data_IF_179945131845
#
_entry.id   IF_179945131845
#
_cell.length_a   1.000
_cell.length_b   1.000
_cell.length_c   1.000
_cell.angle_alpha   90.00
_cell.angle_beta   90.00
_cell.angle_gamma   90.00
#
_symmetry.space_group_name_H-M   'P 1'
#
loop_
_entity.id
_entity.type
_entity.pdbx_description
1 polymer ?
#
# COMPACT_ATOMS: atom_id res chain seq x y z
N UNK A 1 -8.01 -10.04 5.07
CA UNK A 1 -6.84 -9.36 4.16
C UNK A 1 -5.38 -9.31 4.96
N UNK A 2 -4.72 -8.68 4.21
CA UNK A 2 -3.18 -8.53 4.87
C UNK A 2 -2.55 -6.83 4.50
N UNK A 3 -3.68 -6.31 3.87
CA UNK A 3 -2.90 -4.59 3.84
C UNK A 3 -4.52 -3.89 3.31
N UNK A 4 -4.30 -2.82 3.78
CA UNK A 4 -4.98 -1.48 3.81
C UNK A 4 -4.34 -0.55 3.44
N UNK A 5 -5.05 0.60 2.47
CA UNK A 5 -4.92 2.14 2.61
C UNK A 5 -5.84 2.86 3.53
N UNK A 6 -5.47 3.96 3.72
CA UNK A 6 -6.46 4.68 4.65
C UNK A 6 -6.30 6.19 3.82
N UNK A 7 -7.68 6.75 3.77
CA UNK A 7 -7.54 8.05 3.64
C UNK A 7 -8.37 8.67 4.49
N UNK A 8 -7.61 9.63 5.80
CA UNK A 8 -8.08 10.14 7.16
C UNK A 8 -8.20 12.01 6.58
N UNK A 9 -9.42 12.27 7.32
CA UNK A 9 -9.61 13.81 7.35
C UNK A 9 -9.81 14.04 8.77
N UNK A 10 -9.34 14.69 9.24
CA UNK A 10 -9.37 15.20 10.51
C UNK A 10 -9.46 16.85 10.93
N UNK A 11 -10.56 17.33 11.90
CA UNK A 11 -10.63 18.81 12.04
C UNK A 11 -11.38 18.94 13.59
N UNK A 12 -10.39 19.81 14.01
CA UNK A 12 -11.22 20.47 15.60
C UNK A 12 -12.17 20.96 15.64
N UNK A 13 -13.29 20.75 16.54
CA UNK A 13 -14.73 21.35 17.01
C UNK A 13 -15.05 22.35 16.10
N UNK A 14 -14.51 23.61 15.85
CA UNK A 14 -14.86 24.99 15.32
C UNK A 14 -14.13 25.07 13.80
N UNK A 15 -13.52 23.98 13.30
CA UNK A 15 -13.46 23.67 11.95
C UNK A 15 -11.98 24.75 11.53
N UNK A 16 -11.36 25.48 12.50
CA UNK A 16 -10.31 26.04 12.50
C UNK A 16 -9.41 25.82 11.83
N UNK A 17 -8.93 24.22 11.93
CA UNK A 17 -7.54 23.66 11.89
C UNK A 17 -8.12 22.15 11.36
N UNK A 18 -7.81 21.69 10.03
CA UNK A 18 -7.79 20.66 9.60
C UNK A 18 -6.97 20.01 8.83
N UNK A 19 -6.48 18.50 9.32
CA UNK A 19 -5.54 17.74 8.61
C UNK A 19 -6.13 16.51 7.73
N UNK A 20 -5.14 16.59 6.37
CA UNK A 20 -5.57 15.18 5.93
C UNK A 20 -4.29 14.30 5.82
N UNK A 21 -4.63 13.05 5.37
CA UNK A 21 -3.26 12.37 6.05
C UNK A 21 -3.57 11.07 5.64
N UNK A 22 -2.78 10.59 4.59
CA UNK A 22 -2.80 9.27 4.32
C UNK A 22 -2.18 8.09 4.63
N UNK A 23 -2.20 6.74 5.10
CA UNK A 23 -1.34 5.91 5.55
C UNK A 23 -1.71 4.08 5.12
N UNK A 24 -0.69 3.58 5.39
CA UNK A 24 -1.17 2.16 4.52
C UNK A 24 -0.57 1.29 6.23
N UNK A 25 -1.82 0.23 6.32
CA UNK A 25 -1.33 -0.47 7.73
C UNK A 25 -1.19 -2.17 6.53
N UNK A 26 -0.17 -2.40 7.52
CA UNK A 26 0.21 -3.91 6.89
C UNK A 26 0.05 -5.29 8.23
N UNK A 27 -0.32 -6.07 8.43
CA UNK A 27 -0.52 -7.21 9.00
C UNK A 27 0.55 -8.60 8.66
N UNK A 28 0.72 -9.49 9.52
CA UNK A 28 1.23 -10.88 9.65
C UNK A 28 0.00 -12.16 10.24
N UNK A 29 -0.57 -11.42 10.89
CA UNK A 29 -2.26 -12.41 11.96
C UNK A 29 -1.24 -12.31 13.47
N UNK A 30 -0.33 -11.50 13.74
CA UNK A 30 0.56 -11.21 15.11
C UNK A 30 0.68 -9.72 15.67
N UNK A 31 1.49 -9.19 14.25
CA UNK A 31 1.94 -7.70 14.63
C UNK A 31 0.99 -6.65 13.38
N UNK A 32 0.91 -5.60 13.13
CA UNK A 32 0.52 -4.40 12.60
C UNK A 32 1.16 -3.79 12.52
N UNK A 33 1.81 -3.08 11.58
CA UNK A 33 2.61 -2.33 11.10
C UNK A 33 1.76 -1.21 10.30
N UNK A 34 2.43 0.36 10.41
CA UNK A 34 1.50 1.41 9.93
C UNK A 34 2.68 2.37 9.32
N UNK A 35 2.33 2.83 8.17
CA UNK A 35 3.13 4.17 7.81
C UNK A 35 2.12 5.59 7.00
N UNK A 36 3.03 6.70 7.76
CA UNK A 36 1.68 7.38 7.43
C UNK A 36 2.60 8.30 6.88
N UNK A 37 1.85 8.90 5.74
CA UNK A 37 2.87 9.98 5.08
C UNK A 37 1.79 10.87 4.24
N UNK A 38 2.12 11.99 3.70
CA UNK A 38 0.86 12.72 2.86
C UNK A 38 0.58 13.77 3.74
N UNK A 39 0.53 13.75 4.93
CA UNK A 39 0.13 14.23 5.86
C UNK A 39 -0.04 16.01 5.20
N UNK A 40 -1.09 17.00 5.60
CA UNK A 40 -1.41 18.48 5.46
C UNK A 40 -2.17 18.74 6.22
N UNK A 41 -1.84 19.89 6.85
CA UNK A 41 -2.25 20.91 7.88
C UNK A 41 -2.45 22.30 7.32
N UNK A 42 -3.79 22.89 8.32
CA UNK A 42 -4.08 24.11 8.08
C UNK A 42 -3.30 24.63 9.23
N UNK A 43 -2.62 24.22 10.29
CA UNK A 43 -2.10 24.50 11.48
C UNK A 43 -0.87 23.92 11.40
N UNK A 44 0.26 24.10 12.92
CA UNK A 44 1.69 24.23 12.51
C UNK A 44 1.78 22.74 13.16
N UNK A 45 0.95 21.67 13.61
CA UNK A 45 1.29 20.71 14.33
C UNK A 45 0.06 19.78 13.92
N UNK A 46 0.59 18.38 13.53
CA UNK A 46 -0.45 16.97 13.53
C UNK A 46 -1.45 17.31 14.35
N UNK A 47 -2.35 17.00 13.90
CA UNK A 47 -3.96 17.34 15.16
C UNK A 47 -4.28 15.52 15.85
N UNK A 48 -3.66 14.65 15.15
CA UNK A 48 -3.87 12.86 15.74
C UNK A 48 -2.23 12.29 15.77
N UNK A 49 -2.33 11.69 16.44
CA UNK A 49 -0.96 10.44 16.15
C UNK A 49 -2.12 9.22 15.15
N UNK A 50 -1.47 8.39 14.48
CA UNK A 50 -1.46 7.20 14.30
C UNK A 50 -1.12 5.95 14.58
N UNK A 51 -1.71 4.83 15.09
CA UNK A 51 -0.93 3.74 15.44
C UNK A 51 -2.31 2.34 15.23
N UNK A 52 -1.30 1.32 14.96
CA UNK A 52 -1.83 0.26 13.93
C UNK A 52 -1.73 -1.14 15.32
N UNK A 53 -2.57 -1.77 16.09
CA UNK A 53 -2.36 -2.67 16.57
C UNK A 53 -2.97 -4.29 15.89
N UNK A 54 -3.33 -5.30 16.52
CA UNK A 54 -3.74 -6.37 16.45
C UNK A 54 -4.72 -7.07 17.98
N UNK A 55 -6.07 -7.22 18.01
CA UNK A 55 -6.86 -7.40 19.26
C UNK A 55 -7.82 -8.47 19.02
N UNK A 56 -7.56 -9.79 18.80
CA UNK A 56 -8.05 -11.08 18.82
C UNK A 56 -7.34 -11.13 17.33
N UNK A 57 -9.22 -10.81 16.65
CA UNK A 57 -8.67 -11.58 15.54
C UNK A 57 -8.84 -10.11 13.93
N UNK A 58 -9.03 -9.05 14.89
CA UNK A 58 -8.79 -7.69 14.20
C UNK A 58 -8.26 -6.51 14.54
N UNK A 59 -7.78 -6.38 13.09
CA UNK A 59 -6.60 -5.52 12.61
C UNK A 59 -7.40 -3.82 13.00
N UNK A 60 -6.63 -2.88 14.16
CA UNK A 60 -7.01 -1.99 14.44
C UNK A 60 -6.30 -0.34 14.09
N UNK A 61 -6.36 0.47 12.90
CA UNK A 61 -6.69 1.72 13.04
C UNK A 61 -6.56 2.41 14.24
N UNK A 62 -5.76 3.18 14.76
CA UNK A 62 -6.12 3.78 16.13
C UNK A 62 -6.04 5.18 15.83
N UNK A 63 -6.30 6.36 16.30
CA UNK A 63 -5.86 7.63 15.94
C UNK A 63 -5.97 8.16 17.63
N UNK A 64 -5.22 8.77 18.29
CA UNK A 64 -4.50 9.47 19.46
C UNK A 64 -5.04 11.10 19.37
N UNK A 65 -5.81 11.67 19.74
CA UNK A 65 -5.86 13.34 19.52
C UNK A 65 -4.63 14.16 20.18
N UNK A 66 -4.27 15.00 19.63
CA UNK A 66 -3.19 16.04 20.21
C UNK A 66 -3.94 17.06 21.13
N UNK A 67 -5.22 17.32 20.59
CA UNK A 67 -6.52 18.44 20.94
C UNK A 67 -7.92 17.46 21.58
N UNK A 68 -8.50 18.13 22.69
CA UNK A 68 -9.90 17.85 22.93
C UNK A 68 -10.86 18.18 21.86
N UNK A 69 -11.61 17.39 21.24
CA UNK A 69 -13.49 17.47 20.47
C UNK A 69 -12.40 17.42 19.18
N UNK A 70 -11.51 16.46 19.01
CA UNK A 70 -11.60 16.42 17.38
C UNK A 70 -12.47 15.61 16.81
N UNK A 71 -12.64 15.47 15.67
CA UNK A 71 -13.76 14.75 14.40
C UNK A 71 -12.66 14.12 13.32
N UNK A 72 -12.84 12.54 13.67
CA UNK A 72 -11.92 11.95 12.21
C UNK A 72 -12.69 11.36 11.63
N UNK A 73 -12.86 11.44 10.23
CA UNK A 73 -13.45 11.01 9.07
C UNK A 73 -12.39 9.65 8.22
N UNK A 74 -12.70 8.74 8.36
CA UNK A 74 -11.87 7.76 7.46
C UNK A 74 -12.70 6.77 6.31
N UNK A 75 -12.07 6.55 5.10
CA UNK A 75 -11.99 6.04 3.87
C UNK A 75 -11.00 5.04 3.93
N UNK A 76 -11.55 3.62 3.18
CA UNK A 76 -10.32 2.51 3.31
C UNK A 76 -10.17 2.18 2.65
N UNK A 77 -9.35 1.88 1.54
CA UNK A 77 -9.34 0.47 0.67
C UNK A 77 -8.61 -0.32 1.09
N UNK A 78 -9.76 -1.67 1.07
CA UNK A 78 -8.71 -3.25 1.73
C UNK A 78 -8.26 -4.07 0.67
N UNK A 79 -7.26 -4.77 0.91
CA UNK A 79 -6.51 -5.45 0.08
C UNK A 79 -6.80 -6.91 0.43
N UNK A 80 -7.28 -7.71 -0.07
CA UNK A 80 -7.89 -8.84 0.30
C UNK A 80 -7.37 -9.89 -0.75
N UNK A 81 -6.65 -11.13 0.25
CA UNK A 81 -6.16 -12.59 -0.08
C UNK A 81 -7.13 -13.30 -1.04
N UNK A 82 -8.16 -12.85 -1.09
CA UNK A 82 -9.37 -13.58 -2.06
C UNK A 82 -9.97 -13.17 -3.19
N UNK A 83 -10.07 -13.53 -3.99
CA UNK A 83 -10.34 -13.27 -5.49
C UNK A 83 -11.73 -13.22 -5.95
N UNK A 84 -12.59 -12.66 -4.81
CA UNK A 84 -14.09 -12.34 -4.79
C UNK A 84 -14.07 -10.96 -5.22
N UNK A 85 -13.23 -10.10 -4.58
CA UNK A 85 -13.53 -8.88 -5.01
C UNK A 85 -13.34 -7.80 -6.30
N UNK A 86 -13.47 -8.37 -7.36
CA UNK A 86 -12.61 -7.76 -9.13
C UNK A 86 -13.98 -6.97 -9.14
N UNK A 87 -13.99 -5.75 -9.24
CA UNK A 87 -15.22 -5.18 -9.85
C UNK A 87 -15.01 -3.58 -10.39
N UNK A 88 -14.57 -3.40 -11.75
CA UNK A 88 -14.28 -1.90 -11.63
C UNK A 88 -13.41 -1.99 -12.96
N UNK A 89 -13.71 -0.36 -13.89
CA UNK A 89 -13.51 -0.08 -14.95
C UNK A 89 -11.84 0.20 -15.29
N UNK A 90 -11.31 0.84 -14.21
CA UNK A 90 -10.19 1.43 -14.41
C UNK A 90 -9.20 0.99 -12.80
N UNK A 91 -9.90 0.02 -11.84
CA UNK A 91 -8.94 -0.16 -10.82
C UNK A 91 -9.14 -1.90 -11.17
N UNK A 92 -7.70 -2.83 -11.18
CA UNK A 92 -7.64 -3.69 -11.47
C UNK A 92 -7.24 -4.59 -10.28
N UNK A 93 -7.55 -5.98 -9.50
CA UNK A 93 -6.77 -6.42 -8.87
C UNK A 93 -6.38 -7.55 -9.46
N UNK A 94 -5.11 -8.09 -8.86
CA UNK A 94 -4.49 -9.35 -9.76
C UNK A 94 -4.14 -9.95 -8.39
N UNK A 95 -4.79 -11.41 -8.67
CA UNK A 95 -4.80 -12.35 -8.11
C UNK A 95 -3.35 -12.96 -7.44
N UNK A 96 -2.99 -13.81 -6.75
CA UNK A 96 -2.22 -14.08 -5.82
C UNK A 96 -0.55 -14.52 -6.64
N UNK A 97 0.41 -13.65 -6.83
CA UNK A 97 0.95 -14.50 -7.52
C UNK A 97 2.74 -14.72 -6.58
N UNK A 98 3.01 -16.50 -6.50
CA UNK A 98 4.35 -16.96 -5.68
C UNK A 98 5.32 -15.97 -6.34
N UNK A 99 6.25 -15.00 -5.84
CA UNK A 99 7.42 -14.80 -6.13
C UNK A 99 8.68 -15.28 -5.16
N UNK A 100 9.79 -15.40 -5.77
CA UNK A 100 11.16 -15.54 -5.38
C UNK A 100 12.10 -14.57 -5.49
N UNK A 101 13.51 -14.84 -4.95
CA UNK A 101 14.64 -13.55 -5.53
C UNK A 101 14.84 -13.46 -6.88
N UNK A 102 13.91 -13.82 -7.69
CA UNK A 102 13.85 -13.42 -9.30
C UNK A 102 12.62 -12.44 -9.56
N UNK A 103 12.82 -11.80 -9.69
CA UNK A 103 11.59 -10.70 -10.43
C UNK A 103 11.01 -11.23 -11.42
N UNK A 104 9.49 -11.94 -10.64
CA UNK A 104 8.59 -12.24 -11.80
C UNK A 104 7.10 -11.17 -12.38
N UNK A 105 6.80 -10.93 -13.32
CA UNK A 105 5.79 -10.09 -13.47
C UNK A 105 4.13 -10.58 -12.15
N UNK A 106 4.13 -9.52 -11.54
CA UNK A 106 3.07 -9.46 -10.92
C UNK A 106 1.53 -8.94 -11.78
N UNK A 107 1.91 -7.79 -12.64
CA UNK A 107 0.79 -7.09 -13.47
C UNK A 107 1.35 -6.85 -14.67
N UNK A 108 0.56 -6.75 -15.29
CA UNK A 108 0.79 -5.93 -17.02
C UNK A 108 -0.26 -4.62 -17.59
N UNK A 109 0.14 -3.80 -18.21
CA UNK A 109 -1.14 -2.85 -18.78
C UNK A 109 -0.32 -2.58 -19.95
N UNK A 110 -1.23 -2.21 -21.20
CA UNK A 110 -0.91 -1.69 -22.22
C UNK A 110 -0.64 -0.29 -22.62
N UNK A 111 0.67 0.02 -22.86
CA UNK A 111 1.57 1.86 -22.96
C UNK A 111 0.73 2.19 -24.07
N UNK A 112 -0.05 1.60 -24.57
CA UNK A 112 -0.83 2.36 -25.94
C UNK A 112 -2.22 2.84 -25.37
N UNK A 113 -2.57 1.99 -24.25
CA UNK A 113 -3.72 2.81 -23.53
C UNK A 113 -3.43 3.43 -22.30
N UNK A 114 -2.89 3.15 -21.95
CA UNK A 114 -2.34 3.79 -20.28
C UNK A 114 -1.01 4.30 -20.71
N UNK A 115 -0.55 5.78 -20.17
CA UNK A 115 0.92 6.01 -20.26
C UNK A 115 0.84 5.95 -18.48
N UNK A 116 0.67 5.43 -17.74
CA UNK A 116 1.22 4.97 -16.35
C UNK A 116 0.06 4.38 -15.40
N UNK A 117 0.74 4.12 -14.36
CA UNK A 117 -0.44 3.25 -13.31
C UNK A 117 0.20 3.40 -11.47
N UNK A 118 -0.76 3.18 -11.16
CA UNK A 118 -0.65 3.70 -9.89
C UNK A 118 -1.12 2.46 -8.73
N UNK A 119 -0.12 1.45 -7.94
CA UNK A 119 -0.12 0.70 -7.55
C UNK A 119 -0.51 0.44 -6.22
N UNK A 120 -0.73 -0.23 -5.40
CA UNK A 120 -0.83 -0.47 -4.06
C UNK A 120 -0.72 -1.89 -3.79
N UNK A 121 0.72 -2.52 -3.59
CA UNK A 121 1.31 -3.83 -3.31
C UNK A 121 1.26 -4.82 -2.01
N UNK A 122 0.47 -5.37 -2.02
CA UNK A 122 0.87 -6.46 -0.75
C UNK A 122 1.86 -7.71 -0.95
N UNK A 123 2.82 -7.63 0.14
CA UNK A 123 3.68 -9.25 -0.15
C UNK A 123 3.07 -9.80 1.42
N UNK A 124 2.76 -10.94 1.36
CA UNK A 124 2.78 -11.69 2.62
C UNK A 124 3.80 -13.28 2.43
N UNK A 125 4.85 -13.50 3.25
CA UNK A 125 5.61 -14.71 3.50
C UNK A 125 4.88 -15.50 4.70
N UNK A 126 4.00 -16.61 4.54
CA UNK A 126 3.57 -17.18 5.39
C UNK A 126 4.83 -18.24 6.07
N UNK A 127 6.16 -18.69 5.35
CA UNK A 127 6.93 -19.35 6.40
C UNK A 127 7.94 -18.04 7.32
N UNK A 128 7.87 -17.20 7.08
CA UNK A 128 8.45 -16.46 7.72
C UNK A 128 7.78 -15.53 8.76
N UNK A 129 6.02 -15.93 8.50
CA UNK A 129 5.49 -14.71 9.17
C UNK A 129 5.82 -13.22 9.23
N UNK A 130 5.77 -12.88 7.85
CA UNK A 130 6.38 -11.49 8.00
C UNK A 130 5.15 -11.24 6.41
N UNK A 131 4.89 -9.62 6.17
CA UNK A 131 3.94 -8.68 5.51
C UNK A 131 4.15 -7.73 5.31
N UNK A 132 4.25 -7.35 3.98
CA UNK A 132 4.56 -5.80 3.75
C UNK A 132 3.72 -5.12 2.88
N UNK A 133 3.79 -3.91 2.90
CA UNK A 133 2.62 -2.75 1.81
C UNK A 133 3.65 -1.85 0.94
N UNK A 134 3.68 -1.65 -0.12
CA UNK A 134 4.26 -0.53 -0.43
C UNK A 134 3.03 0.16 -1.83
N UNK A 135 3.06 1.56 -1.88
CA UNK A 135 2.47 2.19 -3.23
C UNK A 135 4.24 2.35 -3.96
N UNK A 136 3.40 2.37 -5.76
CA UNK A 136 4.28 2.12 -6.69
C UNK A 136 3.40 2.90 -7.53
N UNK A 137 4.00 4.42 -8.09
CA UNK A 137 3.76 4.85 -9.39
C UNK A 137 4.76 4.29 -10.48
N UNK A 138 4.38 4.11 -11.91
CA UNK A 138 4.64 3.46 -12.96
C UNK A 138 4.02 4.81 -13.90
N UNK A 139 5.51 5.49 -14.50
CA UNK A 139 5.01 6.14 -16.10
C UNK A 139 5.61 5.39 -17.32
N UNK A 140 5.20 5.54 -18.62
CA UNK A 140 5.62 5.00 -19.73
C UNK A 140 6.12 6.46 -20.57
N UNK A 141 7.22 6.42 -21.15
CA UNK A 141 7.59 7.36 -22.24
C UNK A 141 8.66 6.29 -23.34
N UNK A 142 7.62 5.93 -24.85
CA UNK A 142 8.13 5.61 -25.43
C UNK A 142 7.99 3.79 -24.92
N UNK A 143 9.31 3.34 -25.66
CA UNK A 143 9.54 1.95 -25.01
C UNK A 143 10.22 1.85 -23.36
N UNK A 144 10.28 2.96 -22.53
CA UNK A 144 10.95 3.15 -21.34
C UNK A 144 9.73 2.87 -20.28
N UNK A 145 10.00 2.44 -19.44
CA UNK A 145 8.99 2.34 -18.18
C UNK A 145 9.90 2.37 -17.03
N UNK A 146 9.56 3.60 -16.06
CA UNK A 146 9.71 3.86 -14.86
C UNK A 146 9.19 3.40 -13.97
N UNK A 147 9.55 2.98 -12.44
CA UNK A 147 9.06 2.96 -11.24
C UNK A 147 9.29 3.88 -10.04
N UNK A 148 8.50 4.33 -9.34
CA UNK A 148 9.04 4.43 -8.31
C UNK A 148 7.78 4.28 -6.87
N UNK A 149 8.94 3.68 -5.76
CA UNK A 149 8.08 2.90 -4.29
C UNK A 149 8.28 3.87 -3.70
N UNK A 150 6.85 4.17 -3.27
CA UNK A 150 6.67 4.42 -1.86
C UNK A 150 6.25 4.50 -0.35
N UNK A 151 5.75 5.05 0.78
CA UNK A 151 4.44 4.12 1.52
C UNK A 151 5.26 3.22 2.30
N UNK A 152 6.43 2.46 2.01
CA UNK A 152 6.50 1.31 2.23
C UNK A 152 6.73 1.09 3.94
N UNK A 153 5.95 -0.20 4.15
CA UNK A 153 6.14 -0.88 5.17
C UNK A 153 5.99 -2.39 5.49
N UNK A 154 6.77 -2.46 6.29
CA UNK A 154 6.97 -4.01 6.67
C UNK A 154 6.63 -4.65 8.28
N UNK A 155 6.43 -5.77 8.36
CA UNK A 155 6.34 -6.45 9.80
C UNK A 155 7.58 -6.82 10.15
N UNK A 156 8.62 -7.03 9.50
CA UNK A 156 10.20 -6.96 9.47
C UNK A 156 10.86 -5.88 8.98
N UNK A 157 12.12 -6.02 9.44
CA UNK A 157 13.27 -4.94 9.12
C UNK A 157 13.57 -4.86 7.63
N UNK A 158 14.07 -5.79 7.34
CA UNK A 158 14.48 -6.01 5.86
C UNK A 158 13.07 -5.99 5.10
N UNK A 159 12.58 -5.24 4.11
CA UNK A 159 11.88 -5.15 2.80
C UNK A 159 11.76 -6.36 2.50
N UNK A 160 10.15 -7.20 2.28
CA UNK A 160 9.76 -7.91 1.72
C UNK A 160 9.87 -8.21 0.39
N UNK A 161 9.73 -6.99 -0.65
CA UNK A 161 9.81 -7.37 -1.78
C UNK A 161 10.55 -5.81 -2.43
N UNK A 162 10.96 -6.08 -3.68
CA UNK A 162 11.60 -5.04 -4.49
C UNK A 162 10.42 -4.93 -6.03
N UNK A 163 10.19 -3.51 -5.72
CA UNK A 163 9.52 -3.99 -7.36
C UNK A 163 10.20 -3.20 -8.19
N UNK A 164 10.19 -3.56 -10.11
CA UNK A 164 10.56 -3.34 -11.15
C UNK A 164 9.58 -3.18 -12.35
N UNK A 165 9.81 -2.17 -13.16
CA UNK A 165 9.23 -2.16 -14.10
C UNK A 165 10.21 -2.50 -15.67
N UNK A 166 9.10 -3.25 -16.34
CA UNK A 166 9.88 -3.79 -17.99
C UNK A 166 8.94 -3.03 -19.08
N UNK A 167 9.23 -2.92 -19.75
CA UNK A 167 8.43 -2.49 -21.41
C UNK A 167 8.60 -3.64 -22.13
N UNK A 168 8.10 -3.99 -23.09
CA UNK A 168 8.39 -5.31 -23.87
C UNK A 168 9.12 -4.72 -25.53
N UNK A 169 9.30 -3.50 -25.40
CA UNK A 169 9.57 -2.99 -26.76
C UNK A 169 8.14 -2.95 -27.38
N UNK A 170 6.71 -3.42 -27.79
CA UNK A 170 5.98 -2.94 -28.54
C UNK A 170 4.83 -1.99 -27.60
N UNK A 171 4.11 -2.76 -26.90
CA UNK A 171 2.99 -1.85 -25.74
C UNK A 171 2.94 -2.79 -24.38
N UNK A 172 3.33 -3.63 -23.87
CA UNK A 172 3.25 -4.33 -22.73
C UNK A 172 4.36 -3.69 -21.74
N UNK A 173 3.58 -3.09 -20.80
CA UNK A 173 4.16 -2.83 -19.68
C UNK A 173 4.00 -3.39 -18.06
N UNK A 174 4.88 -4.27 -18.08
CA UNK A 174 4.80 -5.76 -16.81
C UNK A 174 5.44 -4.67 -15.32
N UNK A 175 4.18 -4.79 -14.29
CA UNK A 175 5.14 -4.56 -13.39
C UNK A 175 5.63 -5.91 -12.07
N UNK A 176 6.95 -6.00 -11.97
CA UNK A 176 7.74 -7.14 -10.97
C UNK A 176 8.09 -7.26 -10.10
N UNK A 177 7.70 -7.96 -8.51
CA UNK A 177 8.13 -8.11 -8.08
C UNK A 177 9.40 -8.90 -7.34
N UNK A 178 10.30 -8.95 -6.77
CA UNK A 178 11.35 -9.83 -6.53
C UNK A 178 11.22 -9.99 -4.97
N UNK A 179 11.24 -10.90 -4.46
CA UNK A 179 11.54 -11.39 -2.36
C UNK A 179 12.83 -11.12 -2.33
N UNK A 180 12.88 -10.16 -1.26
CA UNK A 180 13.92 -9.99 0.01
C UNK A 180 14.40 -10.83 0.15
N UNK A 181 14.07 -12.06 0.60
CA UNK A 181 14.40 -12.64 1.54
C UNK A 181 14.72 -14.02 0.80
N UNK A 182 14.46 -13.92 -0.20
CA UNK A 182 14.57 -15.48 -1.45
C UNK A 182 13.81 -16.54 -1.18
N UNK A 183 13.03 -15.95 0.13
CA UNK A 183 11.67 -17.38 0.30
C UNK A 183 10.34 -17.02 -0.48
N UNK A 184 9.66 -18.26 -0.70
CA UNK A 184 8.50 -17.96 -1.65
C UNK A 184 7.43 -16.96 -1.02
N UNK A 185 7.23 -15.85 -1.54
CA UNK A 185 6.54 -14.78 -0.75
C UNK A 185 5.48 -14.56 -2.06
N UNK A 186 3.92 -14.63 -1.46
CA UNK A 186 2.91 -14.30 -2.40
C UNK A 186 2.49 -12.87 -2.39
N UNK A 187 2.70 -12.21 -3.43
CA UNK A 187 2.37 -10.77 -3.87
C UNK A 187 0.95 -10.85 -4.58
#
# INVERSE_FOLDING_TARGET
FRGAKYFISVNNASKTEVSNIECVVVHDGTNAMISSYGEVNTGNNSLITLTADINGSDVRLRATGNEPNLRVHAYRIILSDSEADRSGTNVSVTGDTTISSTATTIDTFDSNTFQGAHYIVVAHNSGEAAASICEAAVVVEGTNAFVTEYAKTSTKSSGQITLSVAHDGSSTVSLRAASTSGSSTKV
#
